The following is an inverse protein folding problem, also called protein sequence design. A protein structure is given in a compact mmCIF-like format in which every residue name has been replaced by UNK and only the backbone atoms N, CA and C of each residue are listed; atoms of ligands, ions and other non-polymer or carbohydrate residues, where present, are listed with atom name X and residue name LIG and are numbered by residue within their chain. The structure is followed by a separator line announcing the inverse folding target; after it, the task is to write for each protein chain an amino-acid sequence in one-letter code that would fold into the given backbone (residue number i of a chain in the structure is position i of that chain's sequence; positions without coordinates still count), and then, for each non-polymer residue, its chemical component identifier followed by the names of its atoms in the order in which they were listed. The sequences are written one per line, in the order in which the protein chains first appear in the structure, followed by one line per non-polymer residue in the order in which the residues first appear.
data_IF_372541389279
#
_entry.id   IF_372541389279
#
_cell.length_a   1.000
_cell.length_b   1.000
_cell.length_c   1.000
_cell.angle_alpha   90.00
_cell.angle_beta   90.00
_cell.angle_gamma   90.00
#
_symmetry.space_group_name_H-M   'P 1'
#
loop_
_entity.id
_entity.type
_entity.pdbx_description
1 polymer ?
#
# COMPACT_ATOMS: atom_id res chain seq x y z
N UNK A 1 -4.96 42.15 -11.66
CA UNK A 1 -5.55 41.30 -10.48
C UNK A 1 -5.49 39.90 -11.15
N UNK A 2 -4.96 38.83 -10.83
CA UNK A 2 -4.88 37.67 -11.26
C UNK A 2 -6.11 36.63 -11.73
N UNK A 3 -6.40 36.05 -12.15
CA UNK A 3 -7.81 34.52 -11.94
C UNK A 3 -7.27 34.35 -10.69
N UNK A 4 -6.27 33.74 -10.52
CA UNK A 4 -5.67 33.47 -9.14
C UNK A 4 -5.68 33.89 -7.65
N UNK A 5 -5.70 35.38 -8.13
CA UNK A 5 -5.52 36.06 -7.05
C UNK A 5 -7.32 36.38 -6.46
N UNK A 6 -8.12 36.64 -7.42
CA UNK A 6 -9.53 36.81 -7.57
C UNK A 6 -10.29 35.55 -6.82
N UNK A 7 -9.70 34.08 -6.91
CA UNK A 7 -10.19 32.79 -6.43
C UNK A 7 -9.69 33.33 -4.76
N UNK A 8 -8.37 33.24 -4.43
CA UNK A 8 -7.72 33.08 -3.67
C UNK A 8 -8.76 34.27 -2.06
N UNK A 9 -8.53 35.57 -3.01
CA UNK A 9 -9.55 36.59 -2.15
C UNK A 9 -11.00 36.37 -1.71
N UNK A 10 -11.42 35.54 -2.91
CA UNK A 10 -12.74 35.02 -2.70
C UNK A 10 -12.83 33.86 -1.46
N UNK A 11 -12.01 32.92 -1.69
CA UNK A 11 -11.77 32.06 -0.53
C UNK A 11 -11.94 32.86 0.67
N UNK A 12 -10.46 33.74 1.22
CA UNK A 12 -9.95 34.88 2.15
C UNK A 12 -11.66 35.53 2.62
N UNK A 13 -12.35 35.81 2.26
CA UNK A 13 -13.14 36.74 2.58
C UNK A 13 -14.52 36.24 2.90
N UNK A 14 -14.65 35.07 2.21
CA UNK A 14 -15.82 33.58 2.64
C UNK A 14 -15.65 32.75 3.44
N UNK A 15 -14.17 32.99 4.46
CA UNK A 15 -13.77 31.68 5.12
C UNK A 15 -14.84 32.21 6.28
N UNK A 16 -15.34 31.33 7.18
CA UNK A 16 -16.02 31.58 8.33
C UNK A 16 -15.21 32.44 9.71
N UNK A 17 -15.46 33.22 10.13
CA UNK A 17 -14.61 33.62 11.36
C UNK A 17 -14.68 32.95 12.56
N UNK A 18 -14.02 32.78 13.46
CA UNK A 18 -13.42 32.05 14.54
C UNK A 18 -12.46 31.19 14.24
N UNK A 19 -11.75 30.68 16.05
CA UNK A 19 -10.80 29.45 15.71
C UNK A 19 -11.51 28.22 15.69
N UNK A 20 -11.16 27.58 14.48
CA UNK A 20 -11.93 25.69 14.87
C UNK A 20 -10.63 25.06 14.74
N UNK A 21 -9.80 24.31 16.35
CA UNK A 21 -9.06 23.73 16.45
C UNK A 21 -9.51 22.25 16.03
N UNK A 22 -8.71 21.26 15.52
CA UNK A 22 -9.23 20.27 15.19
C UNK A 22 -9.26 19.12 16.36
N UNK A 23 -10.47 18.41 15.82
CA UNK A 23 -11.02 17.71 17.10
C UNK A 23 -9.76 16.88 17.70
N UNK A 24 -9.69 16.56 18.72
CA UNK A 24 -9.21 15.47 19.48
C UNK A 24 -9.87 14.09 19.29
N UNK A 25 -9.03 12.99 18.22
CA UNK A 25 -9.52 11.93 17.71
C UNK A 25 -9.20 10.88 18.62
N UNK A 26 -9.80 9.93 19.17
CA UNK A 26 -9.65 8.68 20.06
C UNK A 26 -8.52 7.74 19.14
N UNK A 27 -7.39 7.17 19.89
CA UNK A 27 -7.56 5.61 19.05
C UNK A 27 -8.05 4.68 19.05
N UNK A 28 -9.06 3.93 19.61
CA UNK A 28 -10.18 3.24 20.00
C UNK A 28 -9.01 1.86 19.50
N UNK A 29 -8.23 1.46 20.92
CA UNK A 29 -7.47 0.72 20.65
C UNK A 29 -8.03 -0.28 21.13
N UNK A 30 -9.16 -0.82 21.83
CA UNK A 30 -9.63 -1.41 22.40
C UNK A 30 -10.23 -2.45 21.77
N UNK A 31 -10.65 -2.31 20.25
CA UNK A 31 -11.24 -2.43 19.42
C UNK A 31 -11.00 -3.48 18.36
N UNK A 32 -9.28 -3.76 18.32
CA UNK A 32 -8.30 -4.42 17.81
C UNK A 32 -7.44 -5.58 18.82
N UNK A 33 -7.64 -6.65 18.75
CA UNK A 33 -6.90 -7.61 19.58
C UNK A 33 -5.80 -7.71 19.57
N UNK A 34 -5.16 -8.18 20.35
CA UNK A 34 -3.39 -8.15 21.24
C UNK A 34 -2.56 -8.59 19.74
N UNK A 35 -3.41 -9.97 19.63
CA UNK A 35 -2.36 -10.12 18.18
C UNK A 35 -2.83 -9.58 16.50
N UNK A 36 -2.03 -8.22 16.65
CA UNK A 36 -2.11 -7.47 15.44
C UNK A 36 -1.73 -8.40 14.31
N UNK A 37 -0.65 -9.50 14.33
CA UNK A 37 -0.20 -10.51 13.17
C UNK A 37 -1.54 -10.83 12.37
N UNK A 38 -2.09 -11.46 13.34
CA UNK A 38 -3.02 -12.92 13.09
C UNK A 38 -4.15 -12.16 12.81
N UNK A 39 -4.94 -10.73 13.43
CA UNK A 39 -5.76 -9.89 12.94
C UNK A 39 -5.39 -9.60 11.61
N UNK A 40 -4.22 -8.67 11.35
CA UNK A 40 -4.01 -8.18 9.72
C UNK A 40 -4.15 -9.25 8.82
N UNK A 41 -3.79 -10.58 9.16
CA UNK A 41 -3.71 -11.63 8.15
C UNK A 41 -5.25 -11.92 7.54
N UNK A 42 -6.27 -11.88 8.94
CA UNK A 42 -7.58 -12.07 8.51
C UNK A 42 -8.19 -11.46 7.99
N UNK A 43 -8.10 -9.89 8.11
CA UNK A 43 -8.61 -8.56 7.19
C UNK A 43 -8.34 -8.37 5.91
N UNK A 44 -6.84 -9.20 5.85
CA UNK A 44 -6.01 -8.73 4.23
C UNK A 44 -6.86 -10.22 3.48
N UNK A 45 -7.53 -11.23 4.17
CA UNK A 45 -7.85 -12.02 3.27
C UNK A 45 -9.44 -11.88 2.99
N UNK A 46 -10.14 -11.67 3.94
CA UNK A 46 -11.66 -10.79 3.72
C UNK A 46 -11.55 -10.15 2.46
N UNK A 47 -10.51 -9.43 2.28
CA UNK A 47 -10.38 -8.42 1.12
C UNK A 47 -9.79 -8.86 -0.21
N UNK A 48 -9.97 -10.02 -0.15
CA UNK A 48 -8.92 -11.30 -1.02
C UNK A 48 -7.64 -11.05 -1.36
N UNK A 49 -6.33 -10.85 -0.42
CA UNK A 49 -5.10 -10.94 -0.35
C UNK A 49 -5.26 -11.72 0.36
N UNK A 50 -3.68 -11.91 0.43
CA UNK A 50 -3.30 -13.23 1.10
C UNK A 50 -1.60 -12.79 2.36
N UNK A 51 -1.67 -13.92 2.93
CA UNK A 51 -0.88 -13.98 3.68
C UNK A 51 0.43 -14.96 2.75
N UNK A 52 1.93 -14.76 3.02
CA UNK A 52 2.75 -15.73 2.82
C UNK A 52 3.80 -15.90 3.78
N UNK A 53 3.93 -16.97 4.06
CA UNK A 53 5.39 -16.75 5.10
C UNK A 53 6.30 -16.99 4.58
N UNK A 54 8.09 -16.48 4.94
CA UNK A 54 9.18 -16.66 4.24
C UNK A 54 9.63 -18.47 4.39
N UNK A 55 9.89 -18.66 3.39
CA UNK A 55 10.84 -20.19 3.77
C UNK A 55 11.83 -20.05 4.20
N UNK A 56 12.35 -21.48 4.54
CA UNK A 56 13.60 -21.88 5.46
C UNK A 56 15.15 -21.97 3.98
N UNK A 57 15.51 -20.90 4.02
CA UNK A 57 16.64 -20.35 2.80
C UNK A 57 16.48 -20.65 1.59
N UNK A 58 14.86 -19.60 1.35
CA UNK A 58 14.38 -19.13 0.30
C UNK A 58 12.60 -18.05 1.08
N UNK A 59 13.89 -16.87 1.15
CA UNK A 59 12.52 -16.09 1.79
C UNK A 59 11.34 -15.51 0.79
N UNK A 60 11.31 -16.20 -0.33
CA UNK A 60 9.94 -15.73 -1.38
C UNK A 60 9.46 -17.22 -2.01
N UNK A 61 10.00 -18.49 -0.98
CA UNK A 61 9.09 -19.31 -1.35
C UNK A 61 7.44 -19.40 -1.44
N UNK A 62 7.12 -19.13 -0.31
CA UNK A 62 5.92 -18.85 -0.84
C UNK A 62 5.07 -17.89 -2.04
N UNK A 63 5.97 -17.51 -2.97
CA UNK A 63 5.19 -16.56 -3.72
C UNK A 63 6.36 -17.22 -5.31
N UNK A 64 7.23 -18.42 -4.95
CA UNK A 64 8.60 -18.53 -6.00
C UNK A 64 7.76 -19.06 -6.91
N UNK A 65 6.59 -19.51 -7.43
CA UNK A 65 5.71 -20.49 -8.45
C UNK A 65 5.53 -18.97 -9.09
N UNK A 66 4.83 -17.69 -8.11
CA UNK A 66 4.64 -16.89 -9.41
C UNK A 66 5.70 -15.85 -9.93
N UNK A 67 6.64 -15.69 -9.10
CA UNK A 67 7.90 -15.22 -9.99
C UNK A 67 8.68 -15.95 -10.45
N UNK A 68 8.81 -17.09 -11.02
CA UNK A 68 9.24 -18.02 -11.90
C UNK A 68 8.54 -17.96 -12.94
N UNK A 69 7.60 -17.82 -13.14
CA UNK A 69 5.97 -17.28 -14.43
C UNK A 69 6.29 -16.37 -14.77
N UNK A 70 6.91 -14.89 -14.37
CA UNK A 70 6.95 -13.52 -14.43
C UNK A 70 7.94 -13.53 -15.44
N UNK A 71 7.42 -12.99 -16.77
CA UNK A 71 8.26 -12.61 -17.45
C UNK A 71 9.14 -11.16 -17.17
N UNK A 72 8.59 -10.32 -17.01
CA UNK A 72 9.08 -9.15 -16.48
C UNK A 72 8.42 -8.20 -14.39
N UNK A 73 9.55 -8.78 -14.06
CA UNK A 73 10.04 -8.77 -12.41
C UNK A 73 10.49 -7.22 -12.29
N UNK A 74 9.44 -6.32 -11.53
CA UNK A 74 10.10 -4.99 -11.24
C UNK A 74 10.17 -5.08 -9.81
N UNK A 75 11.30 -4.71 -9.44
CA UNK A 75 11.52 -5.08 -7.35
C UNK A 75 12.01 -3.61 -7.08
N UNK A 76 11.64 -3.14 -5.95
CA UNK A 76 11.78 -2.13 -5.11
C UNK A 76 12.67 -2.68 -4.04
N UNK A 77 13.30 -3.68 -3.71
CA UNK A 77 13.56 -4.05 -2.56
C UNK A 77 15.27 -5.09 -2.57
N UNK A 78 16.09 -4.64 -2.12
CA UNK A 78 17.54 -5.78 -2.32
C UNK A 78 17.11 -6.68 -2.12
N UNK A 79 16.54 -7.72 -1.42
CA UNK A 79 16.27 -8.87 -1.36
C UNK A 79 15.88 -9.80 -2.27
N UNK A 80 15.33 -9.21 -3.69
CA UNK A 80 15.29 -9.59 -4.71
C UNK A 80 15.45 -8.40 -6.05
N UNK A 81 16.43 -8.85 -7.03
CA UNK A 81 16.83 -8.64 -7.97
C UNK A 81 15.55 -8.81 -9.08
N UNK A 82 15.01 -7.87 -9.85
CA UNK A 82 14.18 -7.89 -10.98
C UNK A 82 14.97 -7.78 -12.14
N UNK A 83 14.05 -7.90 -13.30
CA UNK A 83 14.93 -7.25 -14.47
C UNK A 83 14.25 -6.06 -15.04
N UNK A 84 13.58 -5.55 -14.90
CA UNK A 84 12.95 -4.07 -14.56
C UNK A 84 13.67 -3.20 -13.83
N UNK A 85 14.18 -2.14 -14.25
CA UNK A 85 15.14 -1.24 -13.50
C UNK A 85 14.32 -0.02 -13.06
N UNK A 86 13.78 0.24 -12.03
CA UNK A 86 12.14 1.20 -11.60
C UNK A 86 12.96 2.54 -11.77
N UNK A 87 13.89 2.86 -11.88
CA UNK A 87 15.22 3.89 -11.82
C UNK A 87 14.96 4.32 -13.08
N UNK A 88 14.96 3.75 -14.60
CA UNK A 88 15.51 4.46 -15.40
C UNK A 88 14.14 4.83 -16.28
N UNK A 89 12.87 4.38 -15.53
CA UNK A 89 11.24 4.89 -15.93
C UNK A 89 10.86 6.26 -15.88
N UNK A 90 10.85 6.67 -17.17
CA UNK A 90 10.60 7.94 -16.99
C UNK A 90 9.17 8.33 -16.91
N UNK A 91 7.88 7.72 -17.52
CA UNK A 91 6.84 7.52 -17.68
C UNK A 91 6.17 6.51 -17.07
N UNK A 92 4.98 6.87 -16.13
CA UNK A 92 3.81 5.36 -15.70
C UNK A 92 3.56 4.21 -16.54
N UNK A 93 3.16 4.80 -18.01
CA UNK A 93 3.09 3.77 -18.71
C UNK A 93 4.21 2.49 -18.91
N UNK A 94 5.64 3.39 -18.71
CA UNK A 94 6.26 2.04 -18.98
C UNK A 94 6.68 1.07 -17.96
N UNK A 95 5.85 1.06 -16.88
CA UNK A 95 5.58 -0.18 -15.97
C UNK A 95 3.93 -0.78 -16.28
N UNK A 96 3.69 -0.99 -17.52
CA UNK A 96 2.00 -1.66 -17.39
C UNK A 96 2.42 -3.13 -18.07
N UNK A 97 3.67 -3.39 -18.42
CA UNK A 97 4.03 -4.73 -19.00
C UNK A 97 4.68 -5.36 -17.75
N UNK A 98 4.53 -5.11 -16.51
CA UNK A 98 4.69 -5.50 -15.10
C UNK A 98 3.91 -6.48 -14.31
N UNK A 99 4.92 -7.84 -14.91
CA UNK A 99 3.85 -9.14 -14.40
C UNK A 99 3.70 -9.20 -13.04
N UNK A 100 4.90 -9.03 -12.23
CA UNK A 100 5.42 -9.06 -10.78
C UNK A 100 5.64 -7.91 -10.47
N UNK A 101 5.48 -6.71 -9.08
CA UNK A 101 6.08 -6.19 -8.36
C UNK A 101 6.10 -6.68 -6.55
N UNK A 102 7.65 -6.29 -6.41
CA UNK A 102 7.92 -6.63 -5.44
C UNK A 102 8.53 -5.17 -4.33
N UNK A 103 7.62 -5.09 -3.21
CA UNK A 103 7.74 -3.63 -2.85
C UNK A 103 8.30 -4.33 -0.86
N UNK A 104 8.32 -3.38 -0.63
CA UNK A 104 8.42 -3.26 0.85
C UNK A 104 7.15 -2.32 1.71
N UNK A 105 6.32 -2.39 2.11
CA UNK A 105 5.53 -1.78 3.22
C UNK A 105 6.12 -1.06 4.21
N UNK A 106 5.63 0.19 4.49
CA UNK A 106 6.20 1.40 5.48
C UNK A 106 5.41 0.15 6.65
N UNK A 107 4.66 0.38 6.64
CA UNK A 107 3.98 -0.60 7.76
C UNK A 107 2.40 -1.43 7.47
N UNK A 108 1.66 -2.27 8.13
CA UNK A 108 0.90 -2.62 7.75
C UNK A 108 -0.29 -1.89 9.14
N UNK A 109 -1.70 -2.14 8.98
CA UNK A 109 -2.82 -2.12 9.64
C UNK A 109 -3.44 -3.36 9.89
N UNK A 110 -3.66 -3.66 11.22
CA UNK A 110 -4.49 -4.81 11.40
C UNK A 110 -5.78 -4.84 11.18
N UNK A 111 -6.08 -3.92 12.05
CA UNK A 111 -8.06 -3.56 11.78
C UNK A 111 -8.16 -3.73 10.19
N UNK A 112 -7.61 -3.70 9.25
CA UNK A 112 -8.59 -3.31 8.27
C UNK A 112 -7.37 -4.32 6.82
N UNK A 113 -5.67 -4.85 7.20
CA UNK A 113 -5.35 -5.49 6.42
C UNK A 113 -4.52 -4.66 5.68
N UNK A 114 -4.64 -2.91 5.43
CA UNK A 114 -3.99 -2.39 4.91
C UNK A 114 -2.55 -2.43 5.00
N UNK A 115 -1.89 -2.22 3.82
CA UNK A 115 0.11 -1.62 3.91
C UNK A 115 -0.13 -0.68 3.50
N UNK A 116 0.73 0.48 3.98
CA UNK A 116 1.12 1.66 3.79
C UNK A 116 2.13 1.92 2.77
N UNK A 117 2.04 2.58 1.21
CA UNK A 117 4.00 2.77 0.59
C UNK A 117 3.55 4.27 0.46
N UNK A 118 4.94 4.54 0.57
CA UNK A 118 5.12 5.89 0.16
C UNK A 118 5.63 5.63 -1.50
N UNK A 119 6.35 7.26 -1.74
CA UNK A 119 6.80 7.37 -3.31
C UNK A 119 8.29 6.72 -3.12
N UNK A 120 8.67 6.49 -1.66
CA UNK A 120 9.95 5.79 -1.54
C UNK A 120 10.27 4.29 -1.55
N UNK A 121 9.45 4.00 -0.91
CA UNK A 121 9.03 2.37 -1.07
C UNK A 121 8.62 2.08 -2.80
N UNK A 122 7.84 3.00 -3.58
CA UNK A 122 7.25 2.50 -4.66
C UNK A 122 8.26 2.77 -5.82
N UNK A 123 9.51 3.67 -5.46
CA UNK A 123 10.33 4.52 -6.57
C UNK A 123 9.31 5.15 -7.66
N UNK A 124 8.76 4.20 -8.56
CA UNK A 124 7.77 4.66 -9.24
C UNK A 124 6.08 4.55 -8.95
N UNK A 125 5.28 5.21 -8.71
CA UNK A 125 4.34 5.46 -8.20
C UNK A 125 3.05 3.89 -8.51
N UNK A 126 2.97 4.20 -9.91
CA UNK A 126 2.35 3.51 -10.83
C UNK A 126 2.70 2.02 -10.95
N UNK A 127 3.80 1.44 -10.17
CA UNK A 127 4.17 -0.07 -10.28
C UNK A 127 2.88 -0.14 -9.21
N UNK A 128 2.73 0.13 -8.21
CA UNK A 128 1.58 -1.00 -7.28
C UNK A 128 0.17 -1.05 -8.06
N UNK A 129 -0.28 -0.50 -9.37
CA UNK A 129 -1.17 -0.28 -9.67
C UNK A 129 -1.26 -1.13 -10.89
N UNK A 130 -0.14 -0.62 -12.07
CA UNK A 130 -0.03 -1.07 -13.04
C UNK A 130 0.71 -2.81 -13.22
N UNK A 131 1.46 -2.95 -12.27
CA UNK A 131 1.82 -4.59 -12.01
C UNK A 131 0.55 -5.78 -12.21
N UNK A 132 0.28 -6.70 -12.39
CA UNK A 132 -0.33 -7.96 -12.69
C UNK A 132 -0.70 -8.23 -11.48
N UNK A 133 0.98 -8.48 -10.68
CA UNK A 133 0.94 -9.12 -9.21
C UNK A 133 1.39 -8.42 -8.33
N UNK A 134 0.84 -7.65 -7.23
CA UNK A 134 2.06 -7.01 -6.33
C UNK A 134 2.10 -8.29 -5.51
N UNK A 135 3.40 -8.55 -4.79
CA UNK A 135 4.16 -8.95 -3.56
C UNK A 135 4.78 -7.62 -2.54
N UNK A 136 3.85 -7.83 -1.33
CA UNK A 136 4.61 -7.30 -0.31
C UNK A 136 5.44 -7.53 0.74
N UNK A 137 6.37 -6.79 1.03
CA UNK A 137 7.00 -7.28 2.27
C UNK A 137 6.65 -6.36 3.23
N UNK A 138 6.67 -7.60 4.48
CA UNK A 138 5.81 -6.79 5.69
C UNK A 138 7.12 -6.92 6.64
N UNK A 139 7.26 -6.26 7.78
CA UNK A 139 7.72 -6.54 8.97
C UNK A 139 6.69 -6.29 9.79
N UNK A 140 6.20 -7.82 10.38
CA UNK A 140 5.36 -8.06 11.84
C UNK A 140 5.31 -7.24 12.93
N UNK A 141 6.57 -6.29 13.18
CA UNK A 141 6.68 -5.52 14.27
C UNK A 141 6.21 -4.03 13.89
N UNK A 142 5.81 -3.72 12.62
CA UNK A 142 5.20 -2.46 11.97
C UNK A 142 4.18 -2.50 12.00
N UNK A 143 3.17 -3.21 12.43
CA UNK A 143 1.99 -3.11 12.31
C UNK A 143 0.96 -2.87 13.45
N UNK A 144 0.41 -1.83 13.13
CA UNK A 144 -0.06 -0.72 14.04
C UNK A 144 -2.06 -1.35 14.13
N UNK A 145 -2.73 -1.45 15.28
CA UNK A 145 -3.67 -1.54 15.67
C UNK A 145 -4.81 -1.28 14.57
N UNK A 146 -4.72 0.31 14.31
CA UNK A 146 -5.86 1.01 13.39
C UNK A 146 -5.52 1.90 12.91
N UNK A 147 -6.78 2.49 12.18
CA UNK A 147 -6.41 3.25 11.26
C UNK A 147 -5.64 5.35 12.03
N UNK A 148 -6.56 5.45 12.88
CA UNK A 148 -6.28 6.21 14.05
C UNK A 148 -4.74 6.28 14.27
N UNK A 149 -4.38 4.98 14.65
CA UNK A 149 -3.03 4.76 15.01
C UNK A 149 -2.05 5.05 13.73
N UNK A 150 -2.36 4.60 12.81
CA UNK A 150 -1.73 4.72 11.44
C UNK A 150 -1.71 6.43 11.26
N UNK A 151 -2.41 6.91 11.04
CA UNK A 151 -2.24 8.15 11.00
C UNK A 151 -1.68 9.25 11.99
N UNK A 152 -1.50 8.58 13.30
CA UNK A 152 -0.37 9.63 13.61
C UNK A 152 1.02 9.16 13.37
N UNK A 153 1.36 8.53 12.62
CA UNK A 153 2.54 8.05 12.08
C UNK A 153 3.00 9.18 11.60
N UNK A 154 4.34 9.31 11.57
CA UNK A 154 5.29 10.93 10.59
C UNK A 154 5.21 10.58 9.23
N UNK A 155 4.92 9.53 8.56
CA UNK A 155 5.07 8.98 6.89
C UNK A 155 4.15 10.11 6.37
N UNK A 156 2.70 10.05 6.85
CA UNK A 156 1.94 10.97 6.12
C UNK A 156 1.81 12.26 6.49
N UNK A 157 2.71 12.90 7.19
CA UNK A 157 2.99 14.27 7.28
C UNK A 157 4.57 14.50 6.32
N UNK A 158 5.37 13.62 6.14
CA UNK A 158 6.13 13.74 5.82
C UNK A 158 6.64 13.30 4.00
N UNK A 159 5.66 12.69 3.28
CA UNK A 159 5.66 12.00 2.18
C UNK A 159 4.91 12.82 1.23
N UNK A 160 5.53 13.43 0.15
CA UNK A 160 4.32 13.69 -1.00
C UNK A 160 3.41 12.61 -1.68
N UNK A 161 3.49 11.66 -1.40
CA UNK A 161 2.51 10.65 -1.81
C UNK A 161 2.87 9.54 -0.75
N UNK A 162 1.55 8.76 0.02
CA UNK A 162 1.24 8.25 0.23
C UNK A 162 -0.09 7.19 0.11
N UNK A 163 -0.10 5.84 0.30
CA UNK A 163 -1.12 5.23 -0.34
C UNK A 163 -1.47 3.84 0.46
N UNK A 164 -2.84 3.94 1.45
CA UNK A 164 -3.25 2.09 1.69
C UNK A 164 -3.66 1.05 0.60
N UNK A 165 -2.58 0.45 0.63
CA UNK A 165 -3.51 -1.08 -0.57
C UNK A 165 -4.01 -1.71 0.35
N UNK A 166 -5.06 -2.43 0.25
CA UNK A 166 -6.04 -3.09 1.06
C UNK A 166 -6.77 -4.23 0.31
N UNK A 167 -5.49 -5.88 -0.20
CA UNK A 167 -6.04 -6.70 -0.94
C UNK A 167 -5.55 -6.09 -2.55
N UNK A 168 -6.46 -7.04 -3.49
CA UNK A 168 -6.43 -6.54 -5.13
C UNK A 168 -7.15 -5.69 -5.02
N UNK A 169 -7.11 -4.89 -6.52
CA UNK A 169 -8.37 -4.36 -6.52
C UNK A 169 -9.59 -5.07 -6.92
N UNK A 170 -10.66 -4.26 -6.77
CA UNK A 170 -12.01 -4.98 -6.56
C UNK A 170 -13.00 -3.68 -6.96
N UNK A 171 -14.14 -4.58 -7.93
CA UNK A 171 -14.97 -3.55 -8.26
C UNK A 171 -16.56 -4.80 -8.13
N UNK A 172 -17.58 -3.38 -8.03
CA UNK A 172 -18.39 -4.26 -7.75
C UNK A 172 -19.66 -3.20 -8.43
N UNK A 173 -19.65 -2.43 -9.76
CA UNK A 173 -20.10 -2.05 -10.63
C UNK A 173 -20.57 -2.58 -11.61
N UNK A 174 -19.87 -3.77 -11.87
CA UNK A 174 -20.81 -5.00 -13.01
C UNK A 174 -21.31 -5.87 -11.95
N UNK A 175 -23.03 -5.49 -12.39
CA UNK A 175 -23.92 -6.43 -11.91
C UNK A 175 -24.18 -6.67 -10.36
N UNK A 176 -23.59 -5.86 -9.59
CA UNK A 176 -23.37 -5.73 -8.07
C UNK A 176 -22.47 -7.47 -7.64
N UNK A 177 -21.58 -8.01 -9.14
CA UNK A 177 -21.04 -9.20 -8.58
C UNK A 177 -19.46 -8.16 -7.92
N UNK A 178 -18.37 -9.03 -7.16
CA UNK A 178 -17.55 -8.74 -6.87
C UNK A 178 -16.44 -9.22 -7.67
N UNK A 179 -15.76 -8.39 -8.63
CA UNK A 179 -15.10 -8.90 -9.56
C UNK A 179 -13.58 -7.98 -8.61
N UNK A 180 -12.27 -8.90 -9.27
CA UNK A 180 -11.11 -8.61 -8.52
C UNK A 180 -10.28 -8.74 -9.67
N UNK A 181 -9.41 -7.34 -9.95
CA UNK A 181 -8.03 -7.75 -10.59
C UNK A 181 -8.45 -6.68 -12.46
N UNK A 182 -9.93 -6.05 -12.25
CA UNK A 182 -10.88 -5.46 -13.09
C UNK A 182 -9.47 -4.17 -13.29
N UNK A 183 -9.27 -3.68 -12.82
CA UNK A 183 -8.75 -2.14 -13.02
C UNK A 183 -7.45 -2.07 -12.34
N UNK A 184 -6.89 -2.86 -12.03
CA UNK A 184 -5.42 -2.70 -11.19
C UNK A 184 -4.65 -3.63 -10.49
N UNK A 185 -4.01 -4.43 -9.91
CA UNK A 185 -3.58 -5.34 -9.28
C UNK A 185 -4.77 -6.95 -9.52
N UNK A 186 -4.40 -8.18 -9.80
CA UNK A 186 -4.87 -9.15 -9.47
C UNK A 186 -4.62 -9.74 -8.53
N UNK A 187 -3.82 -9.81 -7.80
CA UNK A 187 -3.51 -10.20 -6.47
C UNK A 187 -2.34 -9.42 -5.54
N UNK A 188 -2.78 -9.63 -4.47
CA UNK A 188 -1.75 -8.91 -3.74
C UNK A 188 -1.80 -10.00 -2.46
N UNK A 189 -0.38 -10.41 -2.34
CA UNK A 189 0.35 -11.07 -1.25
C UNK A 189 1.37 -10.34 -0.45
N UNK A 190 1.25 -10.51 1.03
CA UNK A 190 1.85 -9.89 1.67
C UNK A 190 2.76 -10.88 2.42
N UNK A 191 4.30 -10.91 2.45
CA UNK A 191 5.57 -11.92 3.12
C UNK A 191 5.79 -11.20 4.33
N UNK A 192 5.58 -12.07 5.26
CA UNK A 192 6.12 -11.67 6.12
C UNK A 192 7.34 -11.52 6.62
N UNK A 193 8.30 -10.68 6.44
CA UNK A 193 9.43 -10.81 6.17
C UNK A 193 10.25 -9.24 7.32
N UNK A 194 10.96 -10.09 8.41
CA UNK A 194 11.50 -9.39 9.23
C UNK A 194 12.41 -7.79 8.47
N UNK A 195 12.66 -7.08 8.86
CA UNK A 195 13.75 -5.79 8.11
C UNK A 195 15.00 -6.48 9.10
N UNK A 196 15.95 -6.82 7.95
CA UNK A 196 17.64 -6.90 8.47
C UNK A 196 17.71 -5.67 9.61
N UNK A 197 18.37 -5.95 10.67
CA UNK A 197 19.10 -4.95 11.20
C UNK A 197 20.45 -4.70 10.88
#
# INVERSE_FOLDING_TARGET
MSARDAILDGIRRNRPAGDFPLPEVPLFTPLVGDDHVAEFGERLKRMGGRVAEPGAGDVFAGVRERLDAAKVIASAVPELTGNRDLRSVRAPQEVEDVDVAVVRAVFGIAETGSVLFTEDQLIVNAVAYLAQHLVVLLDPADIVPNVQAAYRRPEFGRSAYAVLHTGPSATADIEGVLIHGAQGVRSLTVLMLPRCA
#
